data_IF_473015288190
#
_entry.id   IF_473015288190
#
_cell.length_a   1.000
_cell.length_b   1.000
_cell.length_c   1.000
_cell.angle_alpha   90.00
_cell.angle_beta   90.00
_cell.angle_gamma   90.00
#
_symmetry.space_group_name_H-M   'P 1'
#
loop_
_entity.id
_entity.type
_entity.pdbx_description
1 polymer ?
#
# COMPACT_ATOMS: atom_id res chain seq x y z
N UNK A 1 -15.28 -3.38 -59.79
CA UNK A 1 -16.41 -2.85 -59.53
C UNK A 1 -16.94 -3.66 -58.01
N UNK A 2 -17.16 -5.26 -58.64
CA UNK A 2 -17.90 -5.90 -57.04
C UNK A 2 -16.89 -6.24 -56.24
N UNK A 3 -16.06 -6.60 -55.87
CA UNK A 3 -15.28 -6.63 -55.38
C UNK A 3 -14.90 -5.30 -54.12
N UNK A 4 -14.55 -4.10 -54.87
CA UNK A 4 -14.44 -2.61 -54.37
C UNK A 4 -15.50 -2.54 -53.42
N UNK A 5 -17.49 -2.81 -54.05
CA UNK A 5 -18.51 -3.08 -53.16
C UNK A 5 -18.47 -3.66 -52.02
N UNK A 6 -17.83 -5.15 -52.28
CA UNK A 6 -17.82 -5.94 -51.23
C UNK A 6 -17.05 -5.42 -50.16
N UNK A 7 -15.81 -4.82 -50.22
CA UNK A 7 -15.19 -4.34 -49.33
C UNK A 7 -15.34 -3.00 -48.23
N UNK A 8 -15.91 -1.99 -49.13
CA UNK A 8 -16.90 -1.21 -48.62
C UNK A 8 -17.82 -1.80 -47.84
N UNK A 9 -18.82 -2.43 -48.20
CA UNK A 9 -19.87 -2.93 -47.11
C UNK A 9 -19.39 -3.79 -46.19
N UNK A 10 -18.26 -4.28 -45.74
CA UNK A 10 -17.49 -5.20 -44.94
C UNK A 10 -16.93 -4.24 -43.90
N UNK A 11 -16.56 -3.05 -44.59
CA UNK A 11 -15.56 -2.04 -43.67
C UNK A 11 -16.65 -1.33 -43.13
N UNK A 12 -17.35 -1.01 -43.27
CA UNK A 12 -19.26 -0.25 -43.21
C UNK A 12 -19.88 -1.15 -41.68
N UNK A 13 -19.80 -2.46 -41.87
CA UNK A 13 -20.38 -3.34 -40.77
C UNK A 13 -19.22 -3.65 -39.77
N UNK A 14 -17.96 -3.49 -40.05
CA UNK A 14 -17.36 -3.21 -39.29
C UNK A 14 -17.37 -2.32 -38.27
N UNK A 15 -17.02 -0.95 -38.81
CA UNK A 15 -17.78 0.21 -38.14
C UNK A 15 -19.10 0.38 -37.49
N UNK A 16 -19.77 -0.26 -37.81
CA UNK A 16 -20.99 -0.38 -36.79
C UNK A 16 -21.28 -1.11 -35.83
N UNK A 17 -20.53 -2.35 -36.02
CA UNK A 17 -20.07 -2.80 -35.15
C UNK A 17 -19.30 -2.43 -34.20
N UNK A 18 -18.10 -1.79 -34.25
CA UNK A 18 -17.42 -1.08 -33.34
C UNK A 18 -18.10 0.37 -32.49
N UNK A 19 -18.75 0.80 -33.26
CA UNK A 19 -19.98 2.35 -32.64
C UNK A 19 -20.69 1.52 -31.13
N UNK A 20 -21.25 0.39 -31.89
CA UNK A 20 -22.54 -0.17 -31.06
C UNK A 20 -21.26 -0.93 -29.39
N UNK A 21 -20.40 -1.48 -30.31
CA UNK A 21 -19.46 -2.02 -29.01
C UNK A 21 -19.13 -0.33 -27.87
N UNK A 22 -18.69 0.78 -28.45
CA UNK A 22 -18.35 1.43 -27.83
C UNK A 22 -18.97 2.16 -26.91
N UNK A 23 -20.21 1.99 -27.82
CA UNK A 23 -21.56 2.47 -27.16
C UNK A 23 -22.27 1.93 -25.92
N UNK A 24 -21.92 0.63 -26.03
CA UNK A 24 -22.46 -0.53 -24.79
C UNK A 24 -21.11 -0.10 -23.91
N UNK A 25 -20.24 0.38 -23.93
CA UNK A 25 -19.64 0.84 -22.92
C UNK A 25 -19.31 1.96 -21.85
N UNK A 26 -20.21 2.72 -22.66
CA UNK A 26 -20.60 3.99 -22.19
C UNK A 26 -21.07 4.00 -20.71
N UNK A 27 -22.27 3.18 -20.33
CA UNK A 27 -23.18 2.91 -18.78
C UNK A 27 -22.08 2.01 -18.56
N UNK A 28 -21.36 1.44 -18.54
CA UNK A 28 -20.09 0.46 -17.74
C UNK A 28 -19.04 1.52 -17.08
N UNK A 29 -18.49 2.36 -18.28
CA UNK A 29 -17.24 2.88 -17.79
C UNK A 29 -17.55 4.14 -17.06
N UNK A 30 -18.85 4.61 -17.31
CA UNK A 30 -19.16 5.85 -16.38
C UNK A 30 -19.71 5.73 -15.14
N UNK A 31 -20.53 4.24 -14.89
CA UNK A 31 -20.65 3.49 -13.52
C UNK A 31 -19.79 3.22 -12.70
N UNK A 32 -18.48 2.91 -13.56
CA UNK A 32 -17.12 2.80 -12.66
C UNK A 32 -16.47 3.87 -12.49
N UNK A 33 -16.30 4.80 -12.90
CA UNK A 33 -15.57 5.88 -12.79
C UNK A 33 -15.87 6.72 -12.56
N UNK A 34 -15.95 7.45 -11.28
CA UNK A 34 -16.36 8.54 -10.51
C UNK A 34 -15.96 10.01 -10.83
N UNK A 35 -14.76 10.04 -11.85
CA UNK A 35 -13.68 11.33 -12.14
C UNK A 35 -14.13 11.38 -13.61
N UNK A 36 -15.30 12.66 -14.12
CA UNK A 36 -15.47 12.75 -15.47
C UNK A 36 -14.18 12.17 -16.98
N UNK A 37 -13.49 13.17 -16.50
CA UNK A 37 -11.90 13.30 -16.85
C UNK A 37 -11.17 11.47 -16.97
N UNK A 38 -11.48 10.94 -16.04
CA UNK A 38 -10.93 9.29 -16.42
C UNK A 38 -12.08 8.62 -17.08
N UNK A 39 -13.36 8.71 -16.92
CA UNK A 39 -14.55 8.24 -17.77
C UNK A 39 -14.20 8.61 -19.15
N UNK A 40 -14.01 10.11 -19.34
CA UNK A 40 -13.56 10.56 -20.84
C UNK A 40 -12.51 9.16 -21.40
N UNK A 41 -11.54 9.47 -20.58
CA UNK A 41 -10.45 8.80 -21.18
C UNK A 41 -10.54 7.35 -21.53
N UNK A 42 -11.05 6.55 -20.44
CA UNK A 42 -11.48 4.66 -20.67
C UNK A 42 -12.13 5.15 -22.18
N UNK A 43 -13.04 6.00 -22.33
CA UNK A 43 -14.05 5.76 -23.69
C UNK A 43 -13.23 6.31 -24.98
N UNK A 44 -12.31 6.70 -24.91
CA UNK A 44 -11.80 7.74 -25.81
C UNK A 44 -10.60 6.42 -26.23
N UNK A 45 -10.13 5.74 -25.20
CA UNK A 45 -9.28 4.65 -25.73
C UNK A 45 -9.42 3.38 -25.96
N UNK A 46 -10.96 2.88 -25.76
CA UNK A 46 -12.02 1.94 -25.92
C UNK A 46 -12.44 2.55 -27.47
N UNK A 47 -12.71 3.59 -27.91
CA UNK A 47 -13.51 4.27 -28.90
C UNK A 47 -12.19 3.84 -29.99
N UNK A 48 -11.01 4.78 -29.37
CA UNK A 48 -9.87 4.17 -30.73
C UNK A 48 -9.17 2.97 -30.50
N UNK A 49 -9.66 2.61 -29.65
CA UNK A 49 -8.94 1.01 -30.11
C UNK A 49 -9.64 -0.07 -29.22
N UNK A 50 -10.64 -0.41 -29.91
CA UNK A 50 -11.67 -1.60 -29.36
C UNK A 50 -11.43 -2.72 -28.38
N UNK A 51 -10.83 -3.28 -29.21
CA UNK A 51 -10.46 -4.49 -28.33
C UNK A 51 -9.29 -4.29 -27.35
N UNK A 52 -8.16 -3.53 -27.84
CA UNK A 52 -7.23 -3.12 -26.85
C UNK A 52 -7.27 -2.49 -25.47
N UNK A 53 -7.94 -1.15 -26.26
CA UNK A 53 -9.02 -0.24 -24.68
C UNK A 53 -9.83 -0.85 -23.73
N UNK A 54 -10.32 -1.84 -24.57
CA UNK A 54 -11.51 -2.89 -23.76
C UNK A 54 -10.78 -3.82 -22.80
N UNK A 55 -9.69 -4.20 -23.24
CA UNK A 55 -8.84 -4.81 -22.81
C UNK A 55 -8.02 -4.55 -21.40
N UNK A 56 -7.60 -3.31 -21.68
CA UNK A 56 -6.78 -2.45 -20.76
C UNK A 56 -8.06 -2.07 -20.26
N UNK A 57 -9.43 -1.42 -19.80
CA UNK A 57 -9.65 -1.31 -19.59
C UNK A 57 -10.22 -2.33 -18.48
N UNK A 58 -11.04 -3.74 -18.67
CA UNK A 58 -10.58 -4.46 -17.78
C UNK A 58 -9.83 -4.78 -16.83
N UNK A 59 -8.44 -5.11 -17.47
CA UNK A 59 -7.46 -5.15 -16.63
C UNK A 59 -6.67 -3.72 -15.73
N UNK A 60 -6.98 -2.37 -16.23
CA UNK A 60 -6.50 -1.55 -15.03
C UNK A 60 -7.76 -0.79 -15.09
N UNK A 61 -8.72 -0.57 -15.09
CA UNK A 61 -10.17 0.42 -15.05
C UNK A 61 -10.88 -0.30 -14.46
N UNK A 62 -11.19 -1.73 -14.43
CA UNK A 62 -12.48 -2.07 -13.95
C UNK A 62 -11.98 -2.12 -12.43
N UNK A 63 -13.46 -1.31 -11.93
CA UNK A 63 -13.34 -1.43 -10.21
C UNK A 63 -14.47 -2.79 -9.85
N UNK A 64 -14.48 -3.22 -8.90
CA UNK A 64 -15.55 -3.74 -8.35
C UNK A 64 -16.20 -3.37 -7.17
N UNK A 65 -17.31 -3.31 -7.39
CA UNK A 65 -18.65 -2.32 -6.46
C UNK A 65 -17.94 -3.71 -4.93
N UNK A 66 -17.40 -3.06 -3.70
CA UNK A 66 -17.40 -4.06 -2.32
C UNK A 66 -18.74 -3.57 -1.78
N UNK A 67 -19.22 -4.49 -0.86
CA UNK A 67 -20.66 -3.76 0.25
C UNK A 67 -19.82 -2.61 0.87
N UNK A 68 -20.35 -1.85 1.24
CA UNK A 68 -20.57 -0.99 2.10
C UNK A 68 -20.69 -1.23 3.31
N UNK A 69 -19.41 -1.26 4.31
CA UNK A 69 -19.42 -1.56 5.81
C UNK A 69 -20.31 -0.31 6.54
N UNK A 70 -21.38 -0.61 7.02
CA UNK A 70 -22.27 0.24 8.01
C UNK A 70 -21.08 0.58 9.46
N UNK A 71 -20.39 2.14 9.29
CA UNK A 71 -20.15 2.33 10.48
C UNK A 71 -20.70 3.15 12.06
N UNK A 72 -21.02 2.23 13.43
CA UNK A 72 -21.50 3.51 13.98
C UNK A 72 -21.17 4.47 14.07
N UNK A 73 -21.51 5.47 14.28
CA UNK A 73 -21.70 6.97 14.37
C UNK A 73 -20.35 7.08 15.69
N UNK A 74 -19.19 7.22 15.09
CA UNK A 74 -18.13 7.80 16.34
C UNK A 74 -17.89 9.02 17.19
N UNK A 75 -17.59 9.23 18.32
CA UNK A 75 -17.83 10.17 19.11
C UNK A 75 -16.17 10.43 19.11
N UNK A 76 -15.56 11.25 17.91
CA UNK A 76 -14.24 11.86 17.96
C UNK A 76 -13.91 12.81 17.12
N UNK A 77 -12.93 13.06 16.54
CA UNK A 77 -12.24 14.29 15.80
C UNK A 77 -12.57 13.68 14.49
N UNK A 78 -13.21 14.74 13.42
CA UNK A 78 -13.41 14.29 11.79
C UNK A 78 -12.05 13.08 11.50
N UNK A 79 -10.79 13.49 11.25
CA UNK A 79 -9.81 12.79 11.12
C UNK A 79 -10.41 11.01 11.45
N UNK A 80 -10.09 11.15 12.66
CA UNK A 80 -10.55 9.65 13.55
C UNK A 80 -11.99 9.16 12.87
N UNK A 81 -12.87 9.79 13.10
CA UNK A 81 -14.25 9.65 12.16
C UNK A 81 -14.35 8.80 10.73
N UNK A 82 -13.32 9.74 9.87
CA UNK A 82 -12.92 9.24 8.62
C UNK A 82 -12.34 7.82 8.79
N UNK A 83 -10.91 7.80 9.24
CA UNK A 83 -10.29 6.64 9.28
C UNK A 83 -11.26 5.56 9.82
N UNK A 84 -12.21 5.48 10.77
CA UNK A 84 -13.32 4.66 12.05
C UNK A 84 -14.12 3.93 10.64
N UNK A 85 -14.70 5.11 9.94
CA UNK A 85 -16.04 4.89 8.55
C UNK A 85 -15.27 3.94 7.76
N UNK A 86 -13.72 4.15 7.13
CA UNK A 86 -12.93 3.78 6.18
C UNK A 86 -12.70 2.31 6.71
N UNK A 87 -12.30 2.22 8.13
CA UNK A 87 -11.27 1.04 8.00
C UNK A 87 -12.06 -0.01 9.72
N UNK A 88 -13.27 0.50 9.84
CA UNK A 88 -13.66 -0.02 11.37
C UNK A 88 -12.71 0.18 12.48
N UNK A 89 -11.43 0.75 12.50
CA UNK A 89 -10.82 1.10 13.38
C UNK A 89 -10.79 2.65 14.52
N UNK A 90 -10.53 2.21 15.67
CA UNK A 90 -11.08 3.37 16.78
C UNK A 90 -9.69 4.24 17.10
N UNK A 91 -9.26 4.87 17.49
CA UNK A 91 -7.88 5.61 18.65
C UNK A 91 -8.00 4.68 19.54
N UNK A 92 -6.54 3.60 20.04
CA UNK A 92 -5.82 3.20 20.46
C UNK A 92 -5.44 4.24 21.41
N UNK A 93 -5.66 3.61 23.26
CA UNK A 93 -4.73 4.87 24.08
C UNK A 93 -2.77 4.74 24.80
N UNK A 94 -2.92 3.47 24.65
CA UNK A 94 -1.71 2.68 25.86
C UNK A 94 -0.96 2.47 24.52
N UNK A 95 0.31 3.07 24.02
CA UNK A 95 0.87 2.51 23.27
C UNK A 95 2.28 2.92 23.23
N UNK A 96 3.50 2.42 23.36
CA UNK A 96 4.61 2.92 22.98
C UNK A 96 5.39 2.57 21.65
N UNK A 97 5.78 3.80 20.58
CA UNK A 97 6.45 3.90 19.70
C UNK A 97 7.58 3.87 19.46
N UNK A 98 8.83 3.17 19.05
CA UNK A 98 9.92 3.04 18.50
C UNK A 98 10.47 3.51 17.17
N UNK A 99 10.80 4.33 16.82
CA UNK A 99 11.16 4.58 15.07
C UNK A 99 12.37 4.04 15.06
N UNK A 100 12.49 3.69 13.84
CA UNK A 100 13.50 2.75 13.26
C UNK A 100 14.26 3.27 12.08
N UNK A 101 15.03 4.29 12.19
CA UNK A 101 15.64 4.94 10.77
C UNK A 101 16.50 4.07 9.67
N UNK A 102 15.91 3.62 9.19
CA UNK A 102 16.88 3.03 7.86
C UNK A 102 16.87 1.30 8.51
N UNK A 103 17.14 0.30 6.83
CA UNK A 103 17.00 -0.41 7.39
C UNK A 103 18.54 -1.31 8.70
N UNK A 104 19.58 -0.58 8.86
CA UNK A 104 20.25 -1.25 9.84
C UNK A 104 19.54 -1.15 11.26
N UNK A 105 18.46 0.20 11.89
CA UNK A 105 17.69 -0.26 12.78
C UNK A 105 16.74 -1.04 12.94
N UNK A 106 16.31 -1.21 11.88
CA UNK A 106 14.74 -2.11 11.64
C UNK A 106 15.37 -3.55 11.74
N UNK A 107 16.12 -3.55 10.82
CA UNK A 107 16.67 -5.34 11.52
C UNK A 107 17.39 -5.94 12.38
N UNK A 108 17.91 -4.86 12.99
CA UNK A 108 18.44 -5.49 13.88
C UNK A 108 17.10 -5.71 14.91
N UNK A 109 16.42 -4.53 15.25
CA UNK A 109 15.15 -4.61 16.23
C UNK A 109 14.15 -5.71 15.69
N UNK A 110 14.04 -5.82 14.46
CA UNK A 110 13.00 -6.83 14.04
C UNK A 110 13.58 -8.41 14.40
N UNK A 111 15.01 -9.03 14.62
CA UNK A 111 15.75 -10.21 14.15
C UNK A 111 15.89 -10.24 15.53
N UNK A 112 15.89 -9.58 16.45
CA UNK A 112 15.64 -9.52 18.07
C UNK A 112 14.78 -9.87 18.52
N UNK A 113 13.46 -9.20 17.99
CA UNK A 113 12.14 -9.73 18.18
C UNK A 113 11.80 -10.99 17.87
N UNK A 114 11.92 -11.45 16.41
CA UNK A 114 11.94 -12.90 16.20
C UNK A 114 12.81 -14.12 17.00
N UNK A 115 13.31 -13.48 17.19
CA UNK A 115 14.98 -14.63 18.30
C UNK A 115 14.30 -14.87 19.52
N UNK A 116 13.09 -13.46 20.10
CA UNK A 116 12.96 -13.73 21.79
C UNK A 116 11.60 -14.20 21.36
N UNK A 117 10.88 -14.10 19.92
CA UNK A 117 9.25 -15.21 20.26
C UNK A 117 9.16 -16.28 20.86
N UNK A 118 8.07 -16.39 21.07
CA UNK A 118 7.55 -17.82 22.34
C UNK A 118 6.65 -18.47 22.02
N UNK A 119 5.47 -17.92 21.21
CA UNK A 119 4.56 -18.23 20.77
C UNK A 119 4.23 -18.15 19.70
N UNK A 120 4.23 -17.32 18.79
CA UNK A 120 3.91 -16.83 17.74
C UNK A 120 4.32 -15.79 16.76
N UNK A 121 5.16 -15.87 15.43
CA UNK A 121 4.93 -15.28 14.63
C UNK A 121 4.41 -14.90 13.51
N UNK A 122 3.64 -13.78 13.28
CA UNK A 122 2.91 -13.17 11.77
C UNK A 122 3.64 -12.11 11.10
N UNK A 123 3.93 -12.46 9.83
CA UNK A 123 4.56 -11.79 9.62
C UNK A 123 4.08 -11.53 7.90
N UNK A 124 4.24 -10.49 7.00
CA UNK A 124 3.68 -9.97 6.05
C UNK A 124 4.58 -9.09 5.30
N UNK A 125 4.92 -9.54 3.94
CA UNK A 125 5.62 -8.17 3.40
C UNK A 125 5.38 -8.68 1.61
N UNK A 126 5.45 -6.95 1.40
CA UNK A 126 5.38 -7.13 -0.18
C UNK A 126 6.59 -7.74 -1.28
N UNK A 127 7.89 -7.43 -0.45
CA UNK A 127 8.99 -8.16 -1.23
C UNK A 127 9.37 -8.57 -0.13
N UNK A 128 9.81 -10.16 -0.33
CA UNK A 128 11.03 -10.65 0.65
C UNK A 128 11.65 -11.56 -0.41
N UNK A 129 13.35 -11.08 -0.51
CA UNK A 129 14.67 -11.75 -1.24
C UNK A 129 15.19 -12.78 -0.53
N UNK A 130 15.52 -13.81 -1.37
CA UNK A 130 16.40 -14.30 -1.16
C UNK A 130 18.32 -14.08 -1.24
N UNK A 131 18.41 -13.33 -0.17
CA UNK A 131 19.18 -12.47 -0.07
C UNK A 131 20.42 -12.59 1.38
N UNK A 132 20.99 -11.85 1.88
CA UNK A 132 21.46 -12.12 3.30
C UNK A 132 20.80 -11.83 4.04
N UNK A 133 19.86 -10.98 4.07
CA UNK A 133 18.78 -10.43 5.13
C UNK A 133 17.88 -11.19 4.80
N UNK A 134 17.02 -11.80 3.60
CA UNK A 134 15.77 -12.42 3.66
C UNK A 134 16.71 -14.26 4.10
N UNK A 135 17.66 -14.69 3.53
CA UNK A 135 17.83 -15.77 4.33
C UNK A 135 18.22 -15.78 5.85
N UNK A 136 19.08 -14.94 6.77
CA UNK A 136 18.45 -14.55 7.99
C UNK A 136 17.84 -14.82 8.49
N UNK A 137 16.66 -14.20 7.88
CA UNK A 137 15.23 -14.16 8.62
C UNK A 137 14.54 -15.62 8.24
N UNK A 138 14.81 -15.81 7.36
CA UNK A 138 14.03 -17.44 7.22
C UNK A 138 14.57 -18.44 7.94
N UNK A 139 15.94 -18.11 7.95
CA UNK A 139 16.45 -19.32 9.31
C UNK A 139 16.30 -19.32 10.61
N UNK A 140 16.06 -18.13 10.78
CA UNK A 140 15.21 -17.33 12.16
C UNK A 140 13.86 -17.99 12.31
N UNK A 141 12.88 -18.39 11.36
CA UNK A 141 11.91 -18.66 11.38
C UNK A 141 11.57 -20.38 10.94
N UNK A 142 12.44 -21.22 10.25
CA UNK A 142 12.53 -22.31 10.36
C UNK A 142 12.74 -22.47 11.97
N UNK A 143 14.05 -22.27 12.61
CA UNK A 143 14.28 -22.51 13.94
C UNK A 143 13.47 -22.57 14.59
N UNK A 144 12.52 -21.47 14.66
CA UNK A 144 11.02 -21.37 15.36
C UNK A 144 10.21 -22.31 15.17
N UNK A 145 9.90 -22.48 13.71
CA UNK A 145 9.02 -23.41 13.83
C UNK A 145 9.15 -24.88 13.97
N UNK A 146 10.36 -25.37 13.74
CA UNK A 146 10.97 -26.50 14.53
C UNK A 146 10.96 -26.85 15.89
N UNK A 147 10.83 -25.49 16.99
CA UNK A 147 11.04 -25.16 18.34
C UNK A 147 9.51 -25.60 18.98
N UNK A 148 8.05 -25.18 17.88
CA UNK A 148 6.87 -25.62 18.02
C UNK A 148 5.98 -24.56 18.00
N UNK A 149 6.66 -23.18 17.34
CA UNK A 149 5.97 -21.68 17.65
C UNK A 149 5.13 -21.79 16.25
N UNK A 150 3.93 -21.49 16.32
CA UNK A 150 3.03 -20.94 15.19
C UNK A 150 3.77 -19.77 14.18
N UNK A 151 4.26 -20.07 12.85
CA UNK A 151 4.87 -19.03 12.05
C UNK A 151 3.96 -19.24 10.79
N UNK A 152 3.68 -17.54 10.70
CA UNK A 152 2.83 -18.17 9.25
C UNK A 152 3.79 -16.63 8.47
N UNK A 153 3.47 -16.75 7.29
CA UNK A 153 4.47 -15.38 6.58
C UNK A 153 3.37 -15.25 4.67
N UNK A 154 2.68 -13.81 5.25
CA UNK A 154 2.36 -14.03 3.69
C UNK A 154 3.56 -13.33 3.25
N UNK A 155 3.34 -13.29 1.55
CA UNK A 155 4.13 -12.45 0.97
C UNK A 155 3.53 -11.93 -0.84
N UNK A 156 4.01 -11.13 -1.27
CA UNK A 156 3.06 -10.87 -2.30
C UNK A 156 3.97 -11.48 -3.67
N UNK A 157 2.85 -11.89 -4.50
CA UNK A 157 4.06 -13.41 -5.69
C UNK A 157 4.58 -12.16 -6.79
N UNK A 158 4.13 -11.40 -7.17
CA UNK A 158 5.02 -10.45 -7.45
C UNK A 158 6.06 -9.49 -7.29
N UNK A 159 5.84 -9.06 -6.02
CA UNK A 159 7.12 -8.23 -5.15
C UNK A 159 8.19 -9.47 -4.66
N UNK A 160 7.80 -10.46 -4.25
CA UNK A 160 8.34 -11.14 -3.75
C UNK A 160 8.98 -12.67 -4.84
N UNK A 161 8.93 -12.13 -5.87
CA UNK A 161 9.04 -13.47 -7.42
C UNK A 161 10.88 -13.78 -7.40
N UNK A 162 11.15 -12.86 -6.42
CA UNK A 162 13.15 -13.75 -6.47
C UNK A 162 13.40 -14.31 -5.26
N UNK A 163 12.39 -14.40 -4.52
CA UNK A 163 12.05 -15.61 -3.20
C UNK A 163 12.42 -17.05 -3.96
N UNK A 164 13.25 -17.52 -3.03
CA UNK A 164 13.40 -19.01 -4.26
C UNK A 164 12.85 -20.17 -3.65
N UNK A 165 12.32 -20.62 -4.56
CA UNK A 165 11.30 -21.98 -4.29
C UNK A 165 11.93 -23.24 -3.28
N UNK A 166 13.68 -22.78 -3.08
CA UNK A 166 14.15 -24.10 -2.55
C UNK A 166 14.06 -23.31 -0.96
N UNK A 167 14.18 -22.18 -0.67
CA UNK A 167 13.92 -21.17 0.82
C UNK A 167 12.56 -21.28 1.01
N UNK A 168 11.49 -21.47 0.43
CA UNK A 168 10.22 -21.42 0.60
C UNK A 168 9.95 -23.09 0.60
N UNK A 169 10.65 -23.84 -0.15
CA UNK A 169 10.28 -25.63 0.52
C UNK A 169 10.77 -25.88 1.80
N UNK A 170 12.22 -24.82 2.42
CA UNK A 170 13.03 -25.70 3.78
C UNK A 170 11.92 -24.71 4.55
N UNK A 171 11.30 -23.63 4.71
CA UNK A 171 10.33 -22.89 5.81
C UNK A 171 8.98 -24.22 5.93
N UNK A 172 8.92 -24.39 4.43
CA UNK A 172 7.40 -25.23 5.10
C UNK A 172 7.69 -26.77 5.35
N UNK A 173 8.98 -27.74 5.01
CA UNK A 173 9.42 -28.37 5.72
C UNK A 173 9.53 -28.62 7.22
N UNK A 174 9.89 -27.40 8.11
CA UNK A 174 9.95 -26.90 8.90
C UNK A 174 8.96 -26.30 9.83
N UNK A 175 7.27 -26.77 9.57
CA UNK A 175 6.90 -26.10 9.72
C UNK A 175 6.05 -24.56 9.59
N UNK A 176 6.74 -23.87 8.92
CA UNK A 176 6.38 -22.38 8.27
C UNK A 176 5.15 -22.66 7.14
N UNK A 177 4.10 -22.17 8.02
CA UNK A 177 3.01 -21.89 6.67
C UNK A 177 3.08 -20.42 6.07
N UNK A 178 3.12 -20.50 4.95
CA UNK A 178 3.53 -19.44 3.78
C UNK A 178 2.54 -19.58 2.91
N UNK A 179 1.82 -18.33 2.46
CA UNK A 179 0.46 -17.65 1.61
C UNK A 179 1.08 -16.71 0.48
N UNK A 180 1.21 -16.88 -0.60
CA UNK A 180 1.26 -16.10 -1.68
C UNK A 180 0.26 -14.97 -1.76
N UNK A 181 0.36 -13.79 -1.82
CA UNK A 181 -0.74 -12.59 -2.01
C UNK A 181 -0.88 -12.53 -3.60
N UNK A 182 -2.13 -12.94 -4.47
CA UNK A 182 -2.48 -13.10 -5.52
C UNK A 182 -1.07 -13.56 -6.53
N UNK A 183 -1.25 -15.02 -6.61
CA UNK A 183 -0.35 -15.69 -7.24
C UNK A 183 -0.44 -15.22 -8.88
N UNK A 184 0.55 -14.74 -9.52
CA UNK A 184 0.10 -15.13 -10.92
C UNK A 184 -0.06 -16.41 -11.74
N UNK A 185 -1.46 -16.83 -12.42
CA UNK A 185 -1.13 -18.12 -12.83
C UNK A 185 -1.45 -18.40 -14.55
N UNK A 186 -0.76 -18.49 -15.56
CA UNK A 186 -0.65 -18.70 -16.85
C UNK A 186 -1.71 -19.63 -17.15
N UNK A 187 -2.33 -19.75 -17.99
CA UNK A 187 -2.71 -18.42 -19.23
C UNK A 187 -4.06 -17.59 -18.09
N UNK A 188 -4.27 -18.00 -17.15
CA UNK A 188 -5.63 -16.96 -16.83
C UNK A 188 -4.48 -15.55 -15.88
N UNK A 189 -4.37 -14.92 -16.70
CA UNK A 189 -4.20 -12.78 -16.11
C UNK A 189 -5.38 -12.96 -15.23
N UNK A 190 -5.78 -12.64 -14.18
CA UNK A 190 -6.77 -12.56 -13.57
C UNK A 190 -6.78 -10.55 -13.29
N UNK A 191 -8.04 -9.86 -13.71
CA UNK A 191 -7.55 -8.54 -13.26
C UNK A 191 -6.97 -7.65 -12.42
N UNK A 192 -6.73 -8.93 -11.35
CA UNK A 192 -5.93 -8.37 -9.97
C UNK A 192 -4.66 -8.29 -10.11
N UNK A 193 -3.73 -8.81 -11.73
CA UNK A 193 -2.28 -8.53 -11.51
C UNK A 193 -1.73 -7.30 -11.11
N UNK A 194 -2.37 -6.29 -11.18
CA UNK A 194 -2.17 -4.74 -10.66
C UNK A 194 -2.48 -4.74 -8.84
N UNK A 195 -3.39 -5.38 -8.39
CA UNK A 195 -3.76 -6.09 -6.89
C UNK A 195 -2.76 -6.28 -6.11
N UNK A 196 -1.68 -5.40 -5.47
CA UNK A 196 -0.44 -6.01 -5.14
C UNK A 196 -0.80 -5.52 -3.21
N UNK A 197 -0.42 -6.28 -2.33
CA UNK A 197 0.02 -6.39 -1.27
C UNK A 197 1.18 -5.47 -0.71
N UNK A 198 0.96 -4.17 -0.22
CA UNK A 198 2.12 -3.46 -0.49
C UNK A 198 2.30 -3.10 1.22
N UNK A 199 1.96 -3.84 2.27
CA UNK A 199 1.86 -3.79 3.31
C UNK A 199 3.30 -4.98 3.94
N UNK A 200 3.99 -4.40 5.31
CA UNK A 200 5.13 -4.84 5.54
C UNK A 200 4.76 -4.88 7.08
N UNK A 201 4.22 -6.06 7.50
CA UNK A 201 3.61 -5.97 8.58
C UNK A 201 4.32 -7.36 9.70
N UNK A 202 5.10 -7.07 10.78
CA UNK A 202 4.73 -8.37 11.86
C UNK A 202 4.72 -8.16 12.96
N UNK A 203 3.84 -9.44 13.39
CA UNK A 203 3.83 -9.36 15.14
C UNK A 203 3.76 -10.56 15.63
N UNK A 204 4.93 -10.47 16.78
CA UNK A 204 5.65 -11.15 17.69
C UNK A 204 4.57 -11.58 18.66
N UNK A 205 4.33 -12.58 19.67
CA UNK A 205 3.65 -13.16 20.58
C UNK A 205 2.34 -12.39 20.63
N UNK A 206 1.69 -11.82 19.64
CA UNK A 206 0.93 -10.78 19.70
C UNK A 206 0.98 -9.59 20.83
N UNK A 207 2.21 -8.85 21.24
CA UNK A 207 2.99 -8.20 22.26
C UNK A 207 3.71 -6.83 21.46
N UNK A 208 4.32 -7.28 20.10
CA UNK A 208 5.23 -6.41 19.45
C UNK A 208 4.76 -6.42 18.39
N UNK A 209 4.65 -5.48 17.38
CA UNK A 209 4.40 -5.27 16.26
C UNK A 209 5.42 -4.28 15.54
N UNK A 210 5.50 -4.75 14.29
CA UNK A 210 6.39 -3.87 13.20
C UNK A 210 5.35 -3.41 12.41
N UNK A 211 6.16 -2.24 11.44
CA UNK A 211 5.27 -1.76 10.05
C UNK A 211 6.08 -0.79 10.37
N UNK A 212 6.03 -0.37 8.20
CA UNK A 212 6.76 0.55 7.84
C UNK A 212 6.79 0.51 6.31
N UNK A 213 8.17 1.28 6.06
CA UNK A 213 8.40 1.76 4.77
C UNK A 213 9.13 -0.11 3.61
N UNK A 214 10.17 -0.38 4.99
CA UNK A 214 11.19 -1.36 4.52
C UNK A 214 10.74 -2.45 4.59
N UNK A 215 11.13 -3.22 2.83
CA UNK A 215 11.00 -4.70 2.85
C UNK A 215 12.26 -5.66 3.47
N UNK A 216 12.19 -6.39 2.89
CA UNK A 216 13.05 -7.81 3.68
C UNK A 216 14.10 -8.02 2.24
N UNK A 217 15.27 -7.22 2.26
CA UNK A 217 16.13 -7.26 1.34
C UNK A 217 17.51 -6.09 1.60
N UNK A 218 18.47 -6.77 1.08
CA UNK A 218 20.23 -6.14 1.57
C UNK A 218 19.89 -5.20 0.94
N UNK A 219 19.46 -4.16 0.17
CA UNK A 219 19.67 -2.89 -0.87
C UNK A 219 19.34 -1.79 0.58
N UNK A 220 18.47 -2.26 1.74
CA UNK A 220 18.50 -1.21 2.72
C UNK A 220 19.43 -1.05 3.70
N UNK A 221 19.99 -2.26 3.46
CA UNK A 221 21.58 -2.11 4.20
C UNK A 221 22.65 -1.79 3.84
N UNK A 222 22.98 -2.26 2.63
CA UNK A 222 24.19 -1.90 1.83
C UNK A 222 23.95 -1.33 0.66
N UNK A 223 22.93 -0.24 0.18
CA UNK A 223 22.14 0.63 -0.60
C UNK A 223 22.22 -0.82 -1.98
N UNK A 224 22.07 0.08 -2.71
CA UNK A 224 21.99 -0.48 -4.08
C UNK A 224 22.89 0.76 -5.54
N UNK A 225 22.59 0.56 -6.76
CA UNK A 225 22.96 1.96 -7.76
C UNK A 225 22.17 2.82 -7.65
N UNK A 226 20.87 3.15 -6.63
CA UNK A 226 20.47 4.76 -6.50
C UNK A 226 21.74 5.00 -5.04
N UNK A 227 22.53 4.54 -4.59
CA UNK A 227 22.92 4.75 -3.33
C UNK A 227 22.41 3.93 -2.14
N UNK A 228 22.63 4.78 -0.84
CA UNK A 228 21.83 3.97 0.70
C UNK A 228 20.40 4.59 0.06
N UNK A 229 19.43 3.81 0.68
CA UNK A 229 18.35 3.57 0.89
C UNK A 229 17.78 4.21 2.17
N UNK A 230 16.68 5.51 2.28
CA UNK A 230 16.42 6.21 3.45
C UNK A 230 14.90 5.82 3.56
N UNK A 231 14.66 5.03 4.74
CA UNK A 231 13.40 4.48 5.08
C UNK A 231 12.84 4.84 6.47
N UNK A 232 11.93 4.53 6.76
CA UNK A 232 11.23 4.62 7.94
C UNK A 232 10.67 3.21 7.87
N UNK A 233 10.83 3.04 9.73
CA UNK A 233 9.86 1.53 10.00
C UNK A 233 9.14 2.21 11.68
N UNK A 234 8.70 1.42 12.22
CA UNK A 234 8.20 1.38 13.24
C UNK A 234 7.83 0.06 14.42
N UNK A 235 8.44 0.13 15.41
CA UNK A 235 8.19 -0.83 16.31
C UNK A 235 7.07 -0.05 17.00
N UNK A 236 5.81 -1.49 17.43
CA UNK A 236 5.01 -1.00 18.27
C UNK A 236 4.31 -2.09 19.35
N UNK A 237 4.51 -1.43 20.50
CA UNK A 237 3.92 -2.08 21.77
C UNK A 237 2.37 -1.68 22.23
N UNK A 238 1.81 -2.17 23.06
CA UNK A 238 0.40 -1.62 23.54
C UNK A 238 -1.18 -2.26 22.43
N UNK A 239 -1.72 -1.41 22.78
CA UNK A 239 -3.68 -1.60 21.82
C UNK A 239 -3.29 -1.79 20.56
N UNK A 240 -2.19 -0.88 19.74
CA UNK A 240 -2.38 -1.05 18.38
C UNK A 240 -2.04 -1.98 18.10
N UNK A 241 -0.98 -3.27 18.61
CA UNK A 241 -0.87 -4.32 18.17
C UNK A 241 -1.84 -5.56 17.82
N UNK A 242 -3.22 -4.86 18.84
CA UNK A 242 -4.65 -6.36 18.21
C UNK A 242 -4.48 -5.44 17.13
N UNK A 243 -4.91 -4.32 16.56
CA UNK A 243 -5.06 -3.99 15.09
C UNK A 243 -4.77 -4.71 13.87
N UNK A 244 -3.51 -4.47 14.39
CA UNK A 244 -2.32 -4.88 13.32
C UNK A 244 -2.28 -6.31 13.43
N UNK A 245 -2.65 -7.06 14.62
CA UNK A 245 -3.06 -8.91 14.63
C UNK A 245 -4.14 -8.96 13.94
N UNK A 246 -5.03 -7.78 14.31
CA UNK A 246 -6.75 -8.58 13.33
C UNK A 246 -6.56 -8.42 11.88
N UNK A 247 -5.58 -7.25 11.36
CA UNK A 247 -5.25 -6.87 10.17
C UNK A 247 -4.57 -8.18 8.94
N UNK A 248 -3.52 -8.39 10.41
CA UNK A 248 -2.86 -9.83 9.55
C UNK A 248 -3.72 -11.17 9.12
N UNK A 249 -4.98 -11.56 10.39
CA UNK A 249 -5.83 -12.14 10.28
C UNK A 249 -6.44 -12.06 8.71
N UNK A 250 -6.99 -10.87 9.03
CA UNK A 250 -8.04 -10.80 7.92
C UNK A 250 -7.37 -11.34 6.20
N UNK A 251 -6.17 -10.58 6.21
CA UNK A 251 -5.24 -11.12 4.68
C UNK A 251 -4.73 -12.31 4.98
N UNK A 252 -4.51 -12.91 6.26
CA UNK A 252 -4.33 -14.41 6.06
C UNK A 252 -5.57 -15.05 5.89
N UNK A 253 -6.58 -14.96 6.53
CA UNK A 253 -8.02 -15.24 6.04
C UNK A 253 -8.74 -15.60 4.41
N UNK A 254 -7.87 -14.38 3.64
CA UNK A 254 -8.35 -13.45 2.00
C UNK A 254 -7.44 -14.24 1.43
N UNK A 255 -6.13 -14.84 2.11
CA UNK A 255 -5.25 -15.52 1.12
C UNK A 255 -5.21 -17.13 1.22
N UNK A 256 -5.64 -17.72 2.19
CA UNK A 256 -5.41 -19.36 2.47
C UNK A 256 -7.06 -19.62 2.82
N UNK A 257 -8.29 -18.79 2.89
CA UNK A 257 -9.70 -19.49 3.29
C UNK A 257 -9.63 -20.00 4.46
N UNK A 258 -8.74 -20.04 5.58
CA UNK A 258 -8.42 -19.96 6.60
C UNK A 258 -8.94 -18.89 7.59
N UNK A 259 -9.80 -18.84 8.46
CA UNK A 259 -9.96 -18.05 9.84
C UNK A 259 -9.02 -18.24 10.95
N UNK A 260 -8.22 -17.49 12.05
CA UNK A 260 -7.79 -17.37 12.65
C UNK A 260 -8.44 -16.53 14.01
N UNK A 261 -8.71 -17.74 15.38
CA UNK A 261 -9.24 -16.50 16.23
C UNK A 261 -8.44 -15.92 16.67
N UNK A 262 -8.52 -14.19 16.19
CA UNK A 262 -8.14 -13.65 16.98
C UNK A 262 -7.47 -13.16 18.27
N UNK A 263 -8.47 -13.49 19.31
CA UNK A 263 -8.48 -13.75 20.71
C UNK A 263 -6.75 -14.58 21.17
N UNK A 264 -6.98 -15.84 20.16
CA UNK A 264 -5.95 -16.45 20.40
C UNK A 264 -4.19 -15.12 20.39
N UNK A 265 -4.35 -14.82 19.88
CA UNK A 265 -2.46 -14.07 19.09
C UNK A 265 -2.89 -12.80 19.62
N UNK A 266 -3.56 -11.89 20.62
CA UNK A 266 -4.21 -10.98 21.10
C UNK A 266 -3.31 -11.31 22.83
N UNK A 267 -2.17 -10.24 23.17
CA UNK A 267 -1.91 -10.68 24.88
C UNK A 267 -1.92 -9.40 25.21
N UNK A 268 -2.29 -9.66 26.47
CA UNK A 268 -2.26 -8.45 27.43
C UNK A 268 -0.82 -7.58 27.17
N UNK A 269 -0.93 -6.44 27.59
CA UNK A 269 0.07 -5.60 27.78
C UNK A 269 0.38 -4.57 28.97
N UNK A 270 1.43 -4.22 30.05
CA UNK A 270 1.78 -3.74 30.57
C UNK A 270 2.01 -1.92 30.37
N UNK A 271 1.57 -1.44 29.27
CA UNK A 271 1.97 -0.32 28.70
C UNK A 271 1.38 0.82 29.46
N UNK A 272 1.21 1.59 30.05
CA UNK A 272 0.99 3.17 30.58
C UNK A 272 0.85 4.41 29.67
N UNK A 273 1.54 4.42 29.14
CA UNK A 273 1.99 5.50 28.31
C UNK A 273 1.01 5.94 27.37
N UNK A 274 0.58 7.25 27.62
CA UNK A 274 -0.76 7.33 26.89
C UNK A 274 -0.91 8.03 25.39
N UNK A 275 -0.65 7.26 24.52
CA UNK A 275 -0.05 7.81 23.19
C UNK A 275 -0.92 7.15 22.21
N UNK A 276 -1.76 8.08 21.86
CA UNK A 276 -3.28 7.20 20.81
C UNK A 276 -2.38 7.00 19.54
N UNK A 277 -2.67 6.00 18.73
CA UNK A 277 -2.65 5.40 17.82
C UNK A 277 -3.78 4.95 16.52
N UNK A 278 -4.44 5.20 15.46
CA UNK A 278 -4.93 4.75 15.44
C UNK A 278 -4.49 4.20 13.80
N UNK A 279 -4.78 3.43 13.41
CA UNK A 279 -4.33 1.74 12.13
C UNK A 279 -5.51 2.57 11.13
N UNK A 280 -4.95 2.59 9.87
CA UNK A 280 -5.37 2.94 8.76
C UNK A 280 -4.67 2.64 7.79
N UNK A 281 -5.67 1.30 6.41
CA UNK A 281 -5.73 0.86 5.63
C UNK A 281 -6.54 1.32 4.00
N UNK A 282 -5.57 1.04 3.03
CA UNK A 282 -6.46 0.58 2.30
C UNK A 282 -7.01 0.00 1.75
N UNK A 283 -8.43 -0.54 1.33
CA UNK A 283 -9.12 -1.57 0.61
C UNK A 283 -9.46 -1.62 -0.97
N UNK A 284 -9.46 -2.15 -1.43
CA UNK A 284 -10.15 -2.39 -2.79
C UNK A 284 -11.48 -2.03 -2.41
N UNK A 285 -12.23 -1.11 -2.92
CA UNK A 285 -14.08 -0.89 -3.71
C UNK A 285 -14.23 0.78 -3.21
N UNK A 286 -14.99 1.21 -4.17
CA UNK A 286 -15.67 2.47 -4.62
C UNK A 286 -16.10 3.45 -3.35
N UNK A 287 -16.32 2.71 -2.42
CA UNK A 287 -17.05 3.29 -1.33
C UNK A 287 -16.18 3.34 -0.08
N UNK A 288 -14.76 3.16 -0.20
CA UNK A 288 -13.88 2.92 0.91
C UNK A 288 -12.52 4.10 1.12
N UNK A 289 -12.05 4.60 2.14
CA UNK A 289 -11.01 5.12 2.56
C UNK A 289 -9.99 4.87 1.92
N UNK A 290 -9.79 5.79 1.23
CA UNK A 290 -8.02 5.82 0.33
C UNK A 290 -7.20 6.08 1.85
N UNK A 291 -6.08 6.29 1.92
CA UNK A 291 -4.86 6.84 2.84
C UNK A 291 -4.75 8.72 2.15
N UNK A 292 -4.95 8.20 0.72
CA UNK A 292 -5.05 10.32 0.32
C UNK A 292 -6.43 11.00 1.03
N UNK A 293 -7.66 10.38 1.50
CA UNK A 293 -8.76 10.82 2.17
C UNK A 293 -8.26 11.37 4.08
N UNK A 294 -7.47 10.33 4.10
CA UNK A 294 -7.02 10.72 5.54
C UNK A 294 -5.50 11.90 5.63
N UNK A 295 -5.18 11.79 4.62
CA UNK A 295 -3.82 12.79 4.20
C UNK A 295 -5.08 14.29 4.08
N UNK A 296 -5.85 13.90 3.37
CA UNK A 296 -6.62 15.25 2.85
C UNK A 296 -7.07 16.24 3.88
N UNK A 297 -7.46 15.29 4.47
CA UNK A 297 -8.47 15.66 6.09
C UNK A 297 -7.30 16.29 7.27
N UNK A 298 -6.15 15.64 6.93
CA UNK A 298 -5.28 16.02 8.14
C UNK A 298 -4.43 17.18 7.61
N UNK A 299 -4.49 17.34 6.17
CA UNK A 299 -3.95 18.82 5.85
C UNK A 299 -4.70 19.56 5.93
N UNK A 300 -5.77 19.61 5.48
CA UNK A 300 -6.67 20.75 5.51
C UNK A 300 -7.00 21.38 6.65
N UNK A 301 -7.16 20.74 7.47
CA UNK A 301 -6.80 21.19 9.52
C UNK A 301 -5.87 21.74 9.66
N UNK A 302 -4.31 21.83 8.93
CA UNK A 302 -3.61 22.28 9.33
C UNK A 302 -3.36 23.44 10.02
N UNK A 303 -2.78 24.11 11.25
CA UNK A 303 -2.48 25.82 11.28
C UNK A 303 -1.32 25.94 11.20
N UNK A 304 -0.39 25.46 11.13
CA UNK A 304 1.65 25.83 10.94
C UNK A 304 1.82 25.44 10.04
N UNK A 305 2.18 23.78 10.09
CA UNK A 305 3.18 23.49 9.66
C UNK A 305 2.39 21.97 8.85
N UNK A 306 3.02 21.68 7.56
CA UNK A 306 2.68 20.33 6.88
C UNK A 306 3.77 19.97 6.18
N UNK A 307 4.64 18.60 6.79
CA UNK A 307 6.05 18.35 6.08
C UNK A 307 5.12 16.58 5.00
N UNK A 308 5.54 16.72 4.42
CA UNK A 308 5.45 15.17 3.37
C UNK A 308 6.95 14.72 2.72
N UNK A 309 7.39 13.61 2.82
CA UNK A 309 7.61 12.67 2.53
C UNK A 309 7.25 11.81 1.57
N UNK A 310 7.66 11.27 0.05
CA UNK A 310 7.31 10.66 -0.44
C UNK A 310 8.51 10.29 -1.73
N UNK A 311 8.49 9.22 -1.59
CA UNK A 311 9.07 8.47 -2.71
C UNK A 311 9.03 8.71 -4.47
N UNK A 312 7.39 8.55 -4.59
CA UNK A 312 6.58 8.65 -5.34
C UNK A 312 5.42 9.65 -5.33
N UNK A 313 5.81 10.69 -6.01
CA UNK A 313 5.08 12.29 -5.29
C UNK A 313 4.02 12.34 -6.78
N UNK A 314 2.91 11.51 -6.94
CA UNK A 314 1.66 11.34 -7.53
C UNK A 314 0.02 11.52 -6.91
N UNK A 315 0.09 12.76 -6.36
CA UNK A 315 -0.92 13.57 -5.24
C UNK A 315 -2.35 13.38 -6.55
N UNK A 316 -3.34 12.09 -5.67
CA UNK A 316 -4.32 12.94 -6.71
C UNK A 316 -4.99 14.28 -6.33
N UNK A 317 -6.11 14.75 -7.07
CA UNK A 317 -5.90 15.62 -7.36
C UNK A 317 -6.69 16.72 -5.95
N UNK A 318 -7.82 15.86 -5.03
CA UNK A 318 -7.93 16.33 -3.69
C UNK A 318 -6.75 16.58 -2.86
N UNK A 319 -6.14 15.62 -2.78
CA UNK A 319 -4.69 15.82 -1.44
C UNK A 319 -4.02 17.27 -2.79
N UNK A 320 -3.54 17.35 -3.95
CA UNK A 320 -3.05 18.37 -4.65
C UNK A 320 -3.70 19.44 -4.19
N UNK A 321 -4.72 19.74 -3.81
CA UNK A 321 -5.68 20.92 -4.25
C UNK A 321 -5.77 21.46 -2.25
N UNK A 322 -5.62 20.57 -1.44
CA UNK A 322 -5.63 20.51 -0.21
C UNK A 322 -4.03 21.12 0.91
N UNK A 323 -2.72 20.69 -0.29
CA UNK A 323 -1.76 21.03 0.04
C UNK A 323 -1.60 22.75 -0.47
N UNK A 324 -1.84 23.12 -1.44
CA UNK A 324 -2.23 24.51 -2.00
C UNK A 324 -3.41 25.23 -1.18
N UNK A 325 -3.93 24.83 -0.97
CA UNK A 325 -5.09 25.56 -0.08
C UNK A 325 -4.68 25.96 1.29
N UNK A 326 -3.79 24.83 1.87
CA UNK A 326 -2.93 25.05 3.55
C UNK A 326 -2.03 26.04 3.00
N UNK A 327 -0.96 26.25 1.67
CA UNK A 327 0.20 27.03 1.16
C UNK A 327 -0.81 28.44 1.41
N UNK A 328 -1.18 28.62 0.50
CA UNK A 328 -2.32 29.62 0.32
C UNK A 328 -2.76 30.41 1.53
N UNK A 329 -2.97 29.45 2.63
CA UNK A 329 -3.80 30.03 3.73
C UNK A 329 -2.62 30.45 4.82
N UNK A 330 -1.64 30.23 4.47
CA UNK A 330 -0.37 30.90 5.65
C UNK A 330 0.16 29.70 6.29
N UNK A 331 -0.21 28.25 5.56
CA UNK A 331 0.03 27.17 6.47
C UNK A 331 1.46 26.95 5.76
N UNK A 332 3.01 26.62 6.43
CA UNK A 332 4.00 26.48 5.94
C UNK A 332 4.22 24.78 5.42
N UNK A 333 3.70 24.80 3.95
CA UNK A 333 3.96 23.16 3.72
C UNK A 333 5.22 22.81 2.61
N UNK A 334 6.46 22.01 3.28
CA UNK A 334 7.35 21.30 3.07
C UNK A 334 6.85 19.92 2.18
N UNK A 335 7.46 19.81 1.00
CA UNK A 335 7.53 18.68 0.48
C UNK A 335 8.85 17.91 -0.02
N UNK A 336 9.28 17.15 0.43
CA UNK A 336 10.44 16.27 -0.16
C UNK A 336 10.01 14.82 -0.65
N UNK A 337 10.98 14.95 -1.58
CA UNK A 337 10.98 13.84 -2.33
C UNK A 337 12.17 13.56 -3.37
N UNK A 338 12.66 12.17 -3.59
CA UNK A 338 13.52 11.94 -4.21
C UNK A 338 13.90 12.70 -5.41
N UNK A 339 15.86 13.05 -5.33
CA UNK A 339 16.51 13.77 -7.01
C UNK A 339 16.13 12.82 -8.15
N UNK A 340 16.07 11.58 -7.74
CA UNK A 340 16.55 10.55 -8.99
C UNK A 340 15.32 9.05 -8.12
N UNK A 341 14.68 8.71 -8.69
CA UNK A 341 13.75 7.52 -8.29
C UNK A 341 14.00 6.08 -8.95
N UNK A 342 13.83 4.99 -8.39
CA UNK A 342 14.37 3.58 -9.42
C UNK A 342 12.30 3.48 -10.47
N UNK A 343 12.16 4.63 -11.07
CA UNK A 343 11.39 4.92 -11.88
C UNK A 343 10.72 6.33 -12.49
N UNK A 344 11.75 6.23 -13.65
CA UNK A 344 11.87 7.84 -14.31
C UNK A 344 10.89 8.18 -14.80
N UNK A 345 9.50 7.13 -15.08
CA UNK A 345 8.19 7.35 -15.70
C UNK A 345 7.78 8.21 -14.38
N UNK A 346 7.86 8.03 -12.97
CA UNK A 346 7.07 8.39 -12.34
C UNK A 346 7.89 9.68 -11.67
N UNK A 347 9.01 10.39 -11.78
CA UNK A 347 9.80 10.93 -12.03
C UNK A 347 9.33 12.23 -12.39
N UNK A 348 8.99 12.07 -14.43
CA UNK A 348 8.26 13.10 -14.89
C UNK A 348 7.21 13.13 -14.32
N UNK A 349 6.51 12.50 -14.30
CA UNK A 349 4.78 12.75 -13.60
C UNK A 349 5.27 13.56 -12.75
N UNK A 350 6.16 12.98 -11.28
CA UNK A 350 5.76 13.98 -10.35
C UNK A 350 6.71 15.43 -10.51
N UNK A 351 7.33 15.53 -11.19
CA UNK A 351 7.46 16.80 -12.08
C UNK A 351 6.95 18.08 -12.22
N UNK A 352 5.72 17.54 -12.88
CA UNK A 352 4.47 17.91 -13.56
C UNK A 352 3.47 19.11 -12.44
N UNK A 353 3.58 18.09 -11.44
CA UNK A 353 3.04 18.66 -10.01
C UNK A 353 3.82 19.54 -9.13
N UNK A 354 5.27 20.11 -9.59
CA UNK A 354 6.07 21.06 -8.77
C UNK A 354 5.95 22.58 -9.30
N UNK A 355 5.53 22.91 -10.82
CA UNK A 355 5.13 24.19 -10.91
C UNK A 355 4.46 24.60 -10.23
N UNK A 356 2.53 24.30 -10.00
CA UNK A 356 1.64 24.55 -8.99
C UNK A 356 2.03 24.12 -7.62
N UNK A 357 2.98 23.95 -7.23
CA UNK A 357 2.92 23.99 -6.03
C UNK A 357 4.03 25.26 -5.22
N UNK A 358 4.58 25.28 -6.09
CA UNK A 358 5.75 26.11 -5.91
C UNK A 358 4.99 27.72 -5.68
N UNK A 359 4.20 27.82 -6.91
CA UNK A 359 3.33 28.87 -7.59
C UNK A 359 2.25 29.30 -5.95
N UNK A 360 2.09 28.33 -5.34
CA UNK A 360 1.06 28.18 -4.34
C UNK A 360 1.74 28.45 -2.92
N UNK A 361 3.61 28.33 -2.86
CA UNK A 361 3.42 28.96 -1.68
C UNK A 361 4.52 27.69 -1.20
N UNK A 362 4.41 26.18 -1.35
CA UNK A 362 4.93 24.82 -1.12
C UNK A 362 6.81 25.22 -1.31
N UNK A 363 7.01 24.74 -0.04
CA UNK A 363 8.54 24.47 -0.17
C UNK A 363 9.02 22.90 -0.65
N UNK A 364 9.62 23.38 -1.92
CA UNK A 364 9.97 21.73 -2.74
C UNK A 364 11.54 21.58 -2.17
N UNK A 365 12.17 20.33 -1.66
CA UNK A 365 12.86 19.85 -1.06
C UNK A 365 13.53 18.42 -2.02
N UNK A 366 14.46 18.30 -2.83
CA UNK A 366 14.73 17.04 -3.49
C UNK A 366 16.13 16.15 -2.38
N UNK A 367 15.75 15.28 -2.07
CA UNK A 367 17.04 14.21 -1.27
C UNK A 367 17.63 14.16 -2.67
N UNK A 368 19.05 14.25 -2.38
CA UNK A 368 20.57 13.78 -3.34
C UNK A 368 21.08 12.43 -2.89
N UNK A 369 21.00 12.76 -1.16
CA UNK A 369 22.03 11.25 -0.72
C UNK A 369 21.41 10.45 -0.36
N UNK A 370 21.59 9.68 -1.74
CA UNK A 370 20.64 8.14 -2.48
C UNK A 370 19.44 8.39 -2.21
N UNK A 371 18.84 7.11 -1.85
CA UNK A 371 17.10 7.06 -2.52
C UNK A 371 16.10 6.72 -1.55
N UNK A 372 15.61 8.50 -1.15
CA UNK A 372 13.98 8.32 -0.53
C UNK A 372 12.92 7.30 -0.46
N UNK A 373 13.02 6.95 0.53
CA UNK A 373 11.79 5.84 0.10
C UNK A 373 10.45 5.94 1.16
N UNK A 374 10.98 6.48 2.43
CA UNK A 374 10.07 7.24 3.29
C UNK A 374 8.79 7.69 2.94
N UNK A 375 7.95 7.12 3.40
CA UNK A 375 6.09 7.63 3.29
C UNK A 375 5.71 8.27 4.69
N UNK A 376 5.90 9.88 5.03
CA UNK A 376 5.72 10.11 5.68
C UNK A 376 4.56 11.52 5.72
N UNK A 377 4.16 11.55 6.51
CA UNK A 377 3.05 13.07 6.65
C UNK A 377 2.65 13.49 8.27
N UNK A 378 3.41 14.55 8.16
CA UNK A 378 3.26 15.38 9.94
C UNK A 378 2.89 17.03 9.39
N UNK A 379 1.49 16.77 10.59
CA UNK A 379 0.59 18.06 10.47
C UNK A 379 1.11 18.44 11.91
N UNK A 380 1.39 19.97 12.14
CA UNK A 380 1.43 20.43 13.30
C UNK A 380 2.11 19.83 14.61
N UNK A 381 3.25 19.07 14.03
CA UNK A 381 4.02 18.02 14.86
C UNK A 381 3.39 16.80 15.24
N UNK A 382 2.02 16.63 14.50
CA UNK A 382 1.42 14.99 14.58
C UNK A 382 1.86 14.37 13.70
N UNK A 383 2.43 13.02 13.49
CA UNK A 383 3.01 12.45 12.79
C UNK A 383 1.87 11.40 12.12
N UNK A 384 1.41 10.91 10.93
CA UNK A 384 0.71 10.47 10.16
C UNK A 384 1.08 9.19 8.75
#
# INVERSE_FOLDING_TARGET
MARSMRLARDMYIVLLLHLAWALMAVPVVTRQQRVPASAATWLALILLLPVAGTLLYILAGYRRNGPTADCPACRGDRLEQIIAHGCGTRPTRYNRVGLLHNGNNAFTALIASLQRATRSIHMEYYIIRDDRIGRTIAEILIRKARAGLEVRVIYDAVGSWRLSRKTLRRMHDAGVETAAFEPVRFPWFTTRVTHRNHRKIVVTDGKVAYLGGINIAKYYLDGDYMGKWRDEHLRVEGDAVADLQRLFIADWARVRGEYLDSRRYIAPHGIRRRLPIQLAWAEEGPSRLTIADAFASAIVRAHRTVRISSPYFLPPAMLLDALRLAARGGVRVQVMIPSCSDSPFTDLISDSYIGDLLDAGVELYRYDNGFLHAKLLIVDAVSY
#
